data_IF_022449712377
#
_entry.id   IF_022449712377
#
_cell.length_a   1.000
_cell.length_b   1.000
_cell.length_c   1.000
_cell.angle_alpha   90.00
_cell.angle_beta   90.00
_cell.angle_gamma   90.00
#
_symmetry.space_group_name_H-M   'P 1'
#
loop_
_entity.id
_entity.type
_entity.pdbx_description
1 polymer ?
#
# COMPACT_ATOMS: atom_id res chain seq x y z
N UNK A 1 5.71 8.30 1.29
CA UNK A 1 5.03 8.20 0.29
C UNK A 1 6.97 7.29 -0.33
N UNK A 2 6.58 6.36 -0.88
CA UNK A 2 7.89 5.56 -1.36
C UNK A 2 7.80 5.95 -2.74
N UNK A 3 8.97 4.67 -3.15
CA UNK A 3 9.31 4.75 -4.09
C UNK A 3 9.64 3.44 -4.87
N UNK A 4 9.82 2.87 -6.28
CA UNK A 4 10.60 1.95 -6.69
C UNK A 4 11.49 1.46 -6.48
N UNK A 5 12.72 2.89 -6.51
CA UNK A 5 14.12 2.40 -5.94
C UNK A 5 13.97 1.98 -4.79
N UNK A 6 13.20 2.85 -3.88
CA UNK A 6 13.11 2.23 -2.05
C UNK A 6 12.46 0.67 -1.86
N UNK A 7 11.49 0.44 -2.69
CA UNK A 7 10.89 -1.35 -3.03
C UNK A 7 11.83 -2.35 -3.23
N UNK A 8 12.49 -1.82 -3.77
CA UNK A 8 13.66 -2.44 -4.46
C UNK A 8 14.46 -3.68 -4.35
N UNK A 9 14.46 -4.05 -2.66
CA UNK A 9 15.00 -4.94 -2.13
C UNK A 9 13.74 -5.78 -1.90
N UNK A 10 12.73 -5.47 -1.63
CA UNK A 10 11.21 -6.14 -1.62
C UNK A 10 10.88 -7.05 -2.75
N UNK A 11 11.33 -6.27 -4.16
CA UNK A 11 11.71 -6.96 -5.09
C UNK A 11 12.24 -8.25 -5.51
N UNK A 12 13.76 -7.98 -5.23
CA UNK A 12 14.74 -8.80 -5.06
C UNK A 12 14.01 -9.79 -4.41
N UNK A 13 13.50 -9.61 -3.25
CA UNK A 13 13.55 -11.12 -2.50
C UNK A 13 12.68 -12.01 -3.49
N UNK A 14 11.17 -11.13 -3.70
CA UNK A 14 10.24 -12.11 -4.55
C UNK A 14 11.16 -12.58 -6.13
N UNK A 15 11.62 -11.81 -6.50
CA UNK A 15 12.20 -12.67 -7.36
C UNK A 15 13.19 -13.60 -7.51
N UNK A 16 14.28 -13.39 -6.06
CA UNK A 16 14.97 -14.66 -5.88
C UNK A 16 14.06 -15.84 -5.51
N UNK A 17 12.93 -15.64 -5.17
CA UNK A 17 11.74 -16.85 -4.88
C UNK A 17 11.32 -17.14 -6.21
N UNK A 18 11.68 -16.49 -7.48
CA UNK A 18 11.55 -17.07 -8.55
C UNK A 18 10.27 -16.34 -9.53
N UNK A 19 9.76 -15.23 -8.71
CA UNK A 19 8.36 -14.20 -8.91
C UNK A 19 9.28 -13.60 -9.89
N UNK A 20 8.62 -13.28 -11.62
CA UNK A 20 8.24 -11.93 -11.90
C UNK A 20 7.74 -10.93 -11.11
N UNK A 21 8.51 -9.55 -10.93
CA UNK A 21 8.12 -8.73 -10.47
C UNK A 21 7.92 -7.45 -10.71
N UNK A 22 6.98 -6.67 -10.99
CA UNK A 22 6.41 -5.46 -12.07
C UNK A 22 6.10 -4.19 -10.60
N UNK A 23 6.62 -2.66 -11.12
CA UNK A 23 6.06 -1.48 -10.61
C UNK A 23 6.23 -0.84 -10.96
N UNK A 24 5.68 0.26 -10.72
CA UNK A 24 6.00 1.24 -11.44
C UNK A 24 5.77 2.74 -10.20
N UNK A 25 6.35 4.04 -10.57
CA UNK A 25 6.25 5.18 -9.50
C UNK A 25 5.35 6.27 -10.12
N UNK A 26 4.17 6.19 -9.35
CA UNK A 26 2.82 6.78 -9.05
C UNK A 26 3.37 8.29 -9.89
N UNK A 27 2.25 9.07 -10.67
CA UNK A 27 2.46 10.18 -10.71
C UNK A 27 2.95 11.00 -9.47
N UNK A 28 3.89 11.95 -9.44
CA UNK A 28 4.66 12.87 -8.66
C UNK A 28 5.31 12.27 -7.56
N UNK A 29 5.49 10.62 -7.83
CA UNK A 29 6.10 9.81 -6.96
C UNK A 29 7.79 9.55 -7.61
N UNK A 30 8.72 8.92 -6.64
CA UNK A 30 9.98 7.96 -7.87
C UNK A 30 10.41 9.01 -8.70
N UNK A 31 10.78 8.38 -10.03
CA UNK A 31 11.03 8.78 -11.24
C UNK A 31 9.91 9.59 -12.57
N UNK A 32 8.85 8.98 -12.03
CA UNK A 32 7.59 9.53 -12.35
C UNK A 32 7.57 11.32 -12.71
N UNK A 33 6.87 11.52 -13.70
CA UNK A 33 6.45 12.94 -13.83
C UNK A 33 5.29 13.49 -13.07
N UNK A 34 5.34 14.81 -13.06
CA UNK A 34 4.19 15.19 -12.25
C UNK A 34 4.81 16.42 -10.69
N UNK A 35 3.88 16.91 -10.12
CA UNK A 35 3.94 17.56 -8.82
C UNK A 35 4.62 16.51 -7.96
N UNK A 36 5.83 16.51 -7.39
CA UNK A 36 6.84 15.73 -6.06
C UNK A 36 5.39 15.65 -4.99
N UNK A 37 4.77 14.77 -4.75
CA UNK A 37 4.00 14.25 -3.74
C UNK A 37 2.47 14.29 -3.37
N UNK A 38 2.18 15.19 -4.78
CA UNK A 38 0.66 15.41 -4.92
C UNK A 38 -0.04 14.28 -6.01
N UNK A 39 -0.99 13.88 -4.93
CA UNK A 39 -1.96 12.61 -5.99
C UNK A 39 -3.16 13.76 -5.95
N UNK A 40 -3.75 13.89 -7.39
CA UNK A 40 -4.93 14.35 -7.51
C UNK A 40 -5.87 13.79 -7.45
N UNK A 41 -5.82 12.88 -8.13
CA UNK A 41 -7.49 11.86 -7.45
C UNK A 41 -6.31 10.69 -7.48
N UNK A 42 -6.89 9.85 -6.79
CA UNK A 42 -6.53 8.35 -6.62
C UNK A 42 -6.78 7.26 -7.64
N UNK A 43 -8.11 7.56 -8.08
CA UNK A 43 -8.68 7.12 -9.35
C UNK A 43 -7.41 6.62 -10.48
N UNK A 44 -6.64 7.93 -11.15
CA UNK A 44 -5.73 8.29 -12.03
C UNK A 44 -4.52 7.73 -11.22
N UNK A 45 -4.13 7.14 -10.72
CA UNK A 45 -2.75 5.79 -9.97
C UNK A 45 -3.86 4.88 -10.01
N UNK A 46 -4.55 4.39 -9.75
CA UNK A 46 -5.25 3.39 -10.19
C UNK A 46 -5.37 2.67 -11.33
N UNK A 47 -5.84 4.35 -12.57
CA UNK A 47 -5.96 3.75 -13.90
C UNK A 47 -4.40 3.29 -14.40
N UNK A 48 -3.57 4.18 -14.13
CA UNK A 48 -2.18 3.72 -14.33
C UNK A 48 -1.47 2.31 -14.14
N UNK A 49 -2.35 2.29 -12.59
CA UNK A 49 -1.32 0.68 -12.63
C UNK A 49 -2.27 -0.31 -13.26
N UNK A 50 -3.78 0.05 -13.59
CA UNK A 50 -4.24 -1.30 -14.38
C UNK A 50 -3.90 -1.50 -16.00
N UNK A 51 -3.72 0.24 -16.46
CA UNK A 51 -3.35 -0.28 -17.89
C UNK A 51 -1.63 -0.62 -17.86
N UNK A 52 -0.99 -0.73 -16.72
CA UNK A 52 0.85 -1.11 -17.02
C UNK A 52 0.57 -2.43 -16.30
N UNK A 53 -0.09 -2.74 -15.72
CA UNK A 53 -0.04 -4.47 -15.29
C UNK A 53 -0.55 -5.17 -16.29
N UNK A 54 -2.23 -4.64 -16.84
CA UNK A 54 -2.55 -5.40 -17.84
C UNK A 54 -2.05 -5.59 -19.12
N UNK A 55 -0.98 -4.27 -19.33
CA UNK A 55 0.24 -4.67 -20.72
C UNK A 55 1.34 -5.41 -20.31
N UNK A 56 1.43 -5.87 -19.02
CA UNK A 56 2.44 -7.15 -18.95
C UNK A 56 1.75 -8.48 -19.37
N UNK A 57 0.85 -8.56 -19.28
CA UNK A 57 -0.01 -10.27 -19.55
C UNK A 57 -0.20 -9.97 -21.24
N UNK A 58 -0.18 -9.23 -21.86
CA UNK A 58 0.27 -9.14 -23.28
C UNK A 58 1.84 -9.79 -23.74
N UNK A 59 2.35 -10.07 -23.17
CA UNK A 59 3.40 -10.94 -23.45
C UNK A 59 2.95 -12.69 -23.12
N UNK A 60 3.77 -13.02 -24.17
CA UNK A 60 3.26 -14.39 -24.04
C UNK A 60 3.82 -15.17 -23.26
N UNK A 61 5.25 -14.80 -22.90
CA UNK A 61 5.81 -15.17 -21.24
C UNK A 61 5.28 -15.66 -20.11
N UNK A 62 4.17 -14.22 -20.18
CA UNK A 62 3.42 -14.52 -19.22
C UNK A 62 2.08 -14.52 -19.06
N UNK A 63 1.61 -15.05 -20.01
CA UNK A 63 0.68 -16.15 -20.22
C UNK A 63 -0.20 -16.85 -19.46
N UNK A 64 -1.05 -17.20 -18.90
CA UNK A 64 -1.58 -18.45 -18.03
C UNK A 64 -1.01 -18.45 -16.21
N UNK A 65 -0.25 -17.32 -16.23
CA UNK A 65 0.82 -17.33 -14.91
C UNK A 65 -0.37 -16.77 -14.30
N UNK A 66 0.23 -17.36 -12.84
CA UNK A 66 -0.84 -16.87 -11.22
C UNK A 66 -0.55 -14.77 -11.39
N UNK A 67 -1.38 -14.28 -10.85
CA UNK A 67 -1.74 -12.61 -11.05
C UNK A 67 -1.43 -12.10 -9.31
N UNK A 68 -0.63 -12.07 -8.64
CA UNK A 68 -0.59 -11.18 -7.32
C UNK A 68 -0.40 -9.75 -7.37
N UNK A 69 -1.28 -9.09 -6.75
CA UNK A 69 -1.01 -7.72 -6.13
C UNK A 69 -0.12 -7.93 -4.89
N UNK A 70 0.58 -7.36 -4.97
CA UNK A 70 1.66 -6.85 -3.88
C UNK A 70 1.24 -5.19 -3.51
N UNK A 71 0.75 -5.00 -2.20
CA UNK A 71 0.36 -3.30 -2.13
C UNK A 71 1.15 -3.13 -0.30
N UNK A 72 1.73 -2.26 -0.30
CA UNK A 72 2.42 -1.93 0.86
C UNK A 72 1.67 -0.34 1.20
N UNK A 73 0.91 -0.44 2.64
CA UNK A 73 0.47 0.95 2.83
C UNK A 73 -0.90 1.35 2.41
N UNK A 74 -0.14 2.81 1.01
CA UNK A 74 -1.38 3.50 -0.07
C UNK A 74 -1.41 1.98 -1.21
N UNK A 75 -0.31 1.65 -1.05
CA UNK A 75 -0.25 0.33 -2.44
C UNK A 75 -1.32 -0.40 -1.80
N UNK A 76 -1.23 -0.68 -0.78
CA UNK A 76 -2.93 -1.84 -0.47
C UNK A 76 -3.97 -1.40 -1.10
N UNK A 77 -4.06 -0.02 -0.40
CA UNK A 77 -5.57 0.70 -1.06
C UNK A 77 -5.86 0.66 -2.29
N UNK A 78 -4.72 0.82 -2.86
CA UNK A 78 -4.52 0.77 -4.84
C UNK A 78 -4.74 -1.23 -5.00
N UNK A 79 -3.99 -1.97 -4.36
CA UNK A 79 -4.71 -3.29 -4.85
C UNK A 79 -5.87 -3.91 -4.89
N UNK A 80 -6.60 -2.98 -3.34
CA UNK A 80 -8.04 -3.07 -3.13
C UNK A 80 -8.90 -2.39 -4.20
N UNK A 81 -8.75 -1.14 -4.51
CA UNK A 81 -9.08 -0.59 -5.69
C UNK A 81 -9.22 -1.33 -7.22
N UNK A 82 -8.06 -1.84 -7.78
CA UNK A 82 -7.97 -2.47 -8.65
C UNK A 82 -8.57 -4.22 -8.51
N UNK A 83 -8.71 -4.91 -7.76
CA UNK A 83 -9.51 -6.30 -7.20
C UNK A 83 -11.33 -5.86 -7.41
N UNK A 84 -11.64 -4.39 -6.99
CA UNK A 84 -12.69 -4.04 -6.76
C UNK A 84 -13.55 -3.84 -8.51
N UNK A 85 -12.36 -3.13 -9.54
CA UNK A 85 -13.00 -2.74 -11.08
C UNK A 85 -12.50 -4.23 -11.59
N UNK A 86 -11.68 -5.37 -11.54
CA UNK A 86 -12.19 -6.71 -11.91
C UNK A 86 -11.52 -7.40 -10.93
N UNK A 87 -12.95 -8.17 -10.67
CA UNK A 87 -12.84 -8.66 -9.07
C UNK A 87 -12.20 -10.49 -9.34
N UNK A 88 -11.88 -10.64 -10.86
CA UNK A 88 -11.61 -11.96 -11.90
C UNK A 88 -10.32 -11.86 -12.50
N UNK A 89 -9.68 -11.04 -12.47
CA UNK A 89 -8.62 -10.88 -12.92
C UNK A 89 -7.13 -11.16 -12.16
N UNK A 90 -7.67 -10.72 -11.07
CA UNK A 90 -6.42 -11.43 -10.03
C UNK A 90 -6.49 -12.11 -9.38
N UNK A 91 -5.63 -13.22 -9.13
CA UNK A 91 -5.60 -14.68 -8.21
C UNK A 91 -5.69 -14.58 -7.03
N UNK A 92 -5.18 -13.52 -5.99
CA UNK A 92 -4.84 -12.79 -5.11
C UNK A 92 -3.80 -11.62 -4.76
N UNK A 93 -3.47 -11.31 -3.64
CA UNK A 93 -3.14 -10.32 -2.79
C UNK A 93 -2.29 -10.43 -1.66
N UNK A 94 -1.27 -9.75 -1.44
CA UNK A 94 -0.33 -9.35 -0.82
C UNK A 94 -0.91 -7.79 0.14
N UNK A 95 -1.15 -7.46 1.20
CA UNK A 95 -1.40 -6.79 1.60
C UNK A 95 -0.81 -6.51 3.16
N UNK A 96 0.19 -5.12 2.71
CA UNK A 96 1.29 -4.93 3.99
C UNK A 96 0.56 -4.18 4.85
N UNK A 97 0.35 -3.93 5.71
CA UNK A 97 0.01 -2.40 6.82
C UNK A 97 -0.69 -1.99 6.15
N UNK A 98 -2.26 -2.28 5.06
CA UNK A 98 -2.81 -1.46 4.43
C UNK A 98 -3.38 -0.43 4.88
N UNK A 99 -3.47 0.46 4.17
CA UNK A 99 -4.32 2.11 4.40
C UNK A 99 -5.37 1.55 4.16
N UNK A 100 -6.46 0.98 4.71
CA UNK A 100 -7.74 0.76 4.65
C UNK A 100 -8.86 2.20 5.14
N UNK A 101 -8.22 2.80 6.21
CA UNK A 101 -8.56 3.62 6.87
C UNK A 101 -8.25 4.25 7.23
N UNK A 102 -7.93 5.26 7.71
CA UNK A 102 -6.64 6.61 8.10
C UNK A 102 -7.47 6.53 9.61
N UNK A 103 -6.01 6.42 10.76
CA UNK A 103 -6.29 6.21 12.05
C UNK A 103 -6.52 7.52 12.57
N UNK A 104 -7.64 7.26 13.31
CA UNK A 104 -8.19 9.00 14.28
C UNK A 104 -6.81 9.43 15.02
N UNK A 105 -6.00 8.60 15.51
CA UNK A 105 -4.92 9.21 16.30
C UNK A 105 -3.83 10.13 15.10
N UNK A 106 -3.84 9.74 14.06
CA UNK A 106 -2.96 10.00 12.83
C UNK A 106 -3.86 11.75 12.74
N UNK A 107 -5.01 12.11 11.93
CA UNK A 107 -6.14 13.03 11.45
C UNK A 107 -7.18 12.43 12.04
N UNK A 108 -7.34 13.60 13.38
CA UNK A 108 -8.72 14.27 13.55
C UNK A 108 -8.58 15.57 13.30
N UNK A 109 -9.80 16.17 12.24
CA UNK A 109 -10.30 17.11 12.11
C UNK A 109 -10.75 17.65 12.90
N UNK A 110 -11.20 18.70 13.24
CA UNK A 110 -12.37 19.61 14.17
C UNK A 110 -13.57 19.22 13.29
N UNK A 111 -14.83 19.32 14.09
CA UNK A 111 -16.25 19.29 13.16
C UNK A 111 -16.09 20.72 12.28
N UNK A 112 -16.22 20.66 11.21
CA UNK A 112 -16.77 21.41 10.29
C UNK A 112 -15.40 21.96 9.32
N UNK A 113 -14.39 21.46 9.84
CA UNK A 113 -13.09 21.47 9.12
C UNK A 113 -12.65 21.19 8.02
N UNK A 114 -13.49 19.89 7.75
CA UNK A 114 -13.29 19.30 6.73
C UNK A 114 -13.78 19.55 5.58
N UNK A 115 -14.93 19.79 5.78
CA UNK A 115 -15.78 20.94 4.71
C UNK A 115 -15.24 21.94 4.57
N UNK A 116 -14.60 23.00 4.91
CA UNK A 116 -13.71 23.97 4.58
C UNK A 116 -12.65 23.70 3.51
N UNK A 117 -11.46 22.42 3.90
CA UNK A 117 -10.32 21.75 3.19
C UNK A 117 -11.23 21.08 2.56
N UNK A 118 -12.75 20.61 1.85
CA UNK A 118 -12.95 20.06 0.98
C UNK A 118 -13.47 20.85 -0.04
N UNK A 119 -13.65 22.01 0.31
CA UNK A 119 -13.95 23.82 -0.41
C UNK A 119 -12.46 24.04 -1.26
N UNK A 120 -11.89 23.77 -0.40
CA UNK A 120 -10.39 24.54 -1.35
C UNK A 120 -9.53 23.98 -1.44
N UNK A 121 -9.38 22.15 -1.57
CA UNK A 121 -8.25 21.64 -2.11
C UNK A 121 -8.26 21.56 -3.45
N UNK A 122 -9.37 21.99 -4.37
CA UNK A 122 -8.84 22.03 -5.77
C UNK A 122 -8.71 23.79 -6.13
N UNK A 123 -8.78 24.51 -5.19
CA UNK A 123 -8.36 26.26 -5.44
C UNK A 123 -6.52 26.01 -4.98
N UNK A 124 -6.20 25.32 -3.95
CA UNK A 124 -5.24 25.64 -3.29
C UNK A 124 -4.37 23.92 -2.83
N UNK A 125 -4.49 22.62 -4.30
CA UNK A 125 -4.20 21.41 -4.57
C UNK A 125 -2.61 21.63 -3.56
N UNK A 126 -1.80 22.04 -3.70
CA UNK A 126 -0.23 22.28 -3.60
C UNK A 126 0.01 22.80 -1.88
N UNK A 127 -0.59 23.19 -1.34
CA UNK A 127 -0.74 23.71 0.30
C UNK A 127 0.06 22.99 1.01
N UNK A 128 0.79 23.25 1.59
CA UNK A 128 1.11 22.21 2.76
C UNK A 128 0.84 22.18 4.18
N UNK A 129 -0.41 22.51 4.73
CA UNK A 129 -0.75 22.83 5.94
C UNK A 129 -1.28 21.56 6.97
N UNK A 130 -1.20 19.99 5.98
CA UNK A 130 -1.78 18.67 6.84
C UNK A 130 -0.64 18.51 8.15
N UNK A 131 -0.80 19.14 9.39
CA UNK A 131 0.00 18.50 10.63
C UNK A 131 0.07 17.40 10.46
N UNK A 132 1.55 16.84 10.36
CA UNK A 132 1.74 15.51 10.24
C UNK A 132 2.50 15.34 11.45
N UNK A 133 2.42 14.26 12.27
CA UNK A 133 3.77 13.54 13.11
C UNK A 133 5.08 13.38 11.86
N UNK A 134 5.94 12.88 12.58
CA UNK A 134 6.99 12.92 11.82
C UNK A 134 6.77 10.73 11.58
N UNK A 135 6.27 10.85 10.39
CA UNK A 135 5.42 9.29 9.97
C UNK A 135 6.93 8.42 9.21
N UNK A 136 8.09 8.62 9.38
CA UNK A 136 9.62 8.05 9.10
C UNK A 136 9.98 7.54 10.51
N UNK A 137 9.76 8.23 11.60
CA UNK A 137 10.81 7.35 12.82
C UNK A 137 8.96 6.98 13.42
N UNK A 138 7.90 6.98 12.99
CA UNK A 138 6.66 6.22 13.61
C UNK A 138 6.87 4.97 12.57
N UNK A 139 7.15 4.98 11.37
CA UNK A 139 7.02 3.65 10.27
C UNK A 139 8.38 3.04 10.14
N UNK A 140 9.65 3.30 10.93
CA UNK A 140 10.67 2.56 10.41
C UNK A 140 11.59 2.22 11.60
N UNK A 141 11.65 1.27 12.35
CA UNK A 141 12.24 1.09 13.75
C UNK A 141 13.78 1.10 13.84
N UNK A 142 14.42 0.33 12.39
CA UNK A 142 15.70 0.83 12.40
C UNK A 142 16.32 2.04 12.00
N UNK A 143 17.41 2.86 12.68
CA UNK A 143 17.62 3.62 12.49
C UNK A 143 18.75 3.80 11.49
N UNK A 144 19.41 2.95 10.58
CA UNK A 144 20.15 2.73 9.69
C UNK A 144 18.66 3.01 8.71
N UNK A 145 17.54 2.28 8.26
CA UNK A 145 16.56 2.19 7.67
C UNK A 145 15.89 3.51 7.36
N UNK A 146 15.87 4.29 8.72
CA UNK A 146 15.47 5.68 8.65
C UNK A 146 15.91 6.58 8.03
N UNK A 147 17.28 6.48 8.03
CA UNK A 147 18.63 7.27 7.62
C UNK A 147 18.79 7.01 5.97
N UNK A 148 18.21 6.21 5.16
CA UNK A 148 17.95 5.73 4.18
C UNK A 148 17.03 6.01 3.38
N UNK A 149 16.00 5.99 4.03
CA UNK A 149 14.72 6.61 3.86
C UNK A 149 15.00 8.44 3.58
N UNK A 150 15.32 9.38 4.78
CA UNK A 150 15.97 10.41 4.95
C UNK A 150 16.84 10.68 3.97
N UNK A 151 17.57 10.21 3.22
CA UNK A 151 19.15 10.18 2.00
C UNK A 151 18.27 10.24 1.03
N UNK A 152 16.81 9.51 0.97
CA UNK A 152 16.63 9.37 -0.82
C UNK A 152 16.44 10.19 -1.18
N UNK A 153 16.41 11.28 -2.14
CA UNK A 153 16.05 12.54 -2.69
C UNK A 153 14.96 12.08 -3.52
N UNK A 154 14.02 10.69 -3.50
CA UNK A 154 13.21 10.23 -4.73
C UNK A 154 12.41 10.14 -3.52
N UNK A 155 11.93 10.11 -2.34
CA UNK A 155 10.88 9.90 -1.42
C UNK A 155 10.58 11.57 -1.18
N UNK A 156 9.55 11.33 -1.38
CA UNK A 156 8.81 12.77 -0.51
C UNK A 156 8.60 12.93 0.53
N UNK A 157 9.26 13.58 1.44
CA UNK A 157 9.67 13.96 2.94
C UNK A 157 8.97 15.21 3.49
N UNK A 158 8.14 16.12 2.64
CA UNK A 158 7.74 17.31 3.24
C UNK A 158 6.30 16.97 3.72
N UNK A 159 5.73 17.78 4.44
CA UNK A 159 4.35 17.83 5.01
C UNK A 159 3.23 17.05 3.35
N UNK A 160 1.99 16.16 3.64
CA UNK A 160 1.53 15.88 2.87
C UNK A 160 0.61 17.95 2.59
N UNK A 161 0.34 17.47 1.06
CA UNK A 161 -0.69 18.43 0.21
C UNK A 161 -1.65 18.37 0.61
N UNK A 162 -2.52 19.22 0.91
CA UNK A 162 -3.91 19.11 1.10
C UNK A 162 -4.83 18.40 0.10
N UNK A 163 -4.73 18.20 -0.65
CA UNK A 163 -4.87 17.75 -2.34
C UNK A 163 -5.05 16.39 -1.78
N UNK A 164 -4.08 15.79 -1.41
CA UNK A 164 -3.11 14.40 -1.21
C UNK A 164 -3.57 14.03 -0.12
N UNK A 165 -3.96 14.53 1.06
CA UNK A 165 -4.60 14.39 2.11
C UNK A 165 -5.50 13.94 2.24
N UNK A 166 -6.34 15.02 1.37
CA UNK A 166 -7.78 14.91 1.18
C UNK A 166 -8.40 13.47 0.38
N UNK A 167 -7.65 13.18 -1.01
CA UNK A 167 -7.41 12.00 -1.46
C UNK A 167 -7.65 10.75 -0.83
N UNK A 168 -6.29 10.86 0.00
CA UNK A 168 -6.18 9.70 1.48
C UNK A 168 -6.98 8.94 1.94
N UNK A 169 -8.05 10.50 2.70
CA UNK A 169 -8.89 9.92 3.33
C UNK A 169 -10.02 9.61 2.74
N UNK A 170 -10.42 10.50 1.34
CA UNK A 170 -11.55 9.60 0.64
C UNK A 170 -11.36 8.09 0.25
N UNK A 171 -10.31 7.58 -0.34
CA UNK A 171 -9.95 6.54 -0.36
C UNK A 171 -9.81 5.65 0.63
N UNK A 172 -9.37 5.95 1.77
CA UNK A 172 -9.54 5.09 3.25
C UNK A 172 -10.83 5.03 3.56
N UNK A 173 -11.61 6.24 4.14
CA UNK A 173 -12.98 5.76 4.10
C UNK A 173 -14.05 4.52 2.97
N UNK A 174 -13.86 5.40 1.88
CA UNK A 174 -14.67 4.60 0.33
C UNK A 174 -14.10 3.10 0.99
N UNK A 175 -13.01 2.99 0.84
CA UNK A 175 -12.74 1.33 1.18
C UNK A 175 -13.21 0.58 2.45
N UNK A 176 -13.03 1.54 3.56
CA UNK A 176 -13.87 1.28 4.75
C UNK A 176 -15.17 0.89 4.91
N UNK A 177 -16.07 1.27 4.38
CA UNK A 177 -17.62 1.18 3.79
C UNK A 177 -17.75 0.22 3.16
N UNK A 178 -16.56 -0.47 2.15
CA UNK A 178 -16.89 -1.39 1.52
C UNK A 178 -15.84 -2.60 1.62
N UNK A 179 -15.62 -3.09 3.20
CA UNK A 179 -14.61 -4.16 2.90
C UNK A 179 -15.42 -5.30 2.47
N UNK A 180 -16.89 -5.25 2.55
CA UNK A 180 -17.37 -6.81 2.33
C UNK A 180 -16.79 -7.14 0.66
N UNK A 181 -16.69 -6.09 -0.19
CA UNK A 181 -16.78 -6.67 -1.39
C UNK A 181 -15.25 -7.03 -1.83
N UNK A 182 -14.37 -7.30 -0.76
CA UNK A 182 -13.37 -7.52 -1.07
C UNK A 182 -13.07 -9.62 -1.33
N UNK A 183 -13.42 -10.16 -2.34
CA UNK A 183 -13.42 -11.24 -2.58
C UNK A 183 -12.42 -12.09 -3.37
N UNK A 184 -11.12 -11.47 -3.38
CA UNK A 184 -10.01 -12.11 -3.89
C UNK A 184 -9.53 -12.93 -2.58
N UNK A 185 -8.65 -14.00 -2.71
CA UNK A 185 -7.65 -14.17 -1.85
C UNK A 185 -6.50 -13.38 -1.11
N UNK A 186 -6.56 -13.71 -0.20
CA UNK A 186 -5.25 -12.58 0.52
C UNK A 186 -4.68 -12.77 1.59
N UNK A 187 -3.33 -12.45 1.48
CA UNK A 187 -2.75 -12.29 2.90
C UNK A 187 -2.70 -11.08 3.50
N UNK A 188 -3.00 -10.74 4.66
CA UNK A 188 -2.78 -9.51 5.10
C UNK A 188 -1.92 -9.78 6.25
N UNK A 189 -1.10 -8.90 6.49
CA UNK A 189 0.60 -8.36 7.32
C UNK A 189 0.33 -7.49 7.77
N UNK A 190 0.51 -7.57 9.23
CA UNK A 190 0.21 -6.37 10.35
C UNK A 190 1.52 -6.15 11.70
N UNK A 191 1.96 -5.09 11.69
CA UNK A 191 2.93 -4.95 13.15
C UNK A 191 1.87 -4.45 14.39
N UNK A 192 1.44 -5.01 15.03
CA UNK A 192 0.58 -4.69 16.32
C UNK A 192 1.14 -3.46 17.08
N UNK A 193 2.44 -2.70 17.19
CA UNK A 193 2.78 -1.35 17.29
C UNK A 193 2.68 -0.40 16.11
N UNK A 194 1.90 -0.47 15.40
CA UNK A 194 1.71 0.23 13.90
C UNK A 194 0.63 1.79 14.56
N UNK A 195 1.43 2.55 14.06
CA UNK A 195 0.10 3.84 14.50
C UNK A 195 -0.07 4.62 13.51
N UNK A 196 0.38 4.42 12.56
CA UNK A 196 0.10 4.53 10.95
C UNK A 196 -0.75 3.86 10.24
N UNK A 197 -0.70 2.74 10.56
CA UNK A 197 -1.85 2.10 10.12
C UNK A 197 -2.61 1.49 10.87
N UNK A 198 -3.90 1.84 11.70
CA UNK A 198 -4.52 1.05 13.01
C UNK A 198 -4.82 -0.62 12.78
N UNK A 199 -3.62 -1.25 13.51
CA UNK A 199 -4.21 -2.46 13.62
C UNK A 199 -5.68 -3.38 13.31
N UNK A 200 -6.45 -2.52 14.16
CA UNK A 200 -7.85 -2.79 14.31
C UNK A 200 -8.93 -2.52 13.11
N UNK A 201 -8.39 -1.97 11.69
CA UNK A 201 -9.13 -1.72 10.62
C UNK A 201 -8.57 -2.83 9.99
N UNK A 202 -6.85 -3.02 9.97
CA UNK A 202 -6.51 -4.64 9.20
C UNK A 202 -7.48 -6.05 9.85
N UNK A 203 -7.51 -6.04 10.94
CA UNK A 203 -8.52 -6.95 11.87
C UNK A 203 -9.99 -6.67 11.07
N UNK A 204 -10.93 -5.68 11.24
CA UNK A 204 -11.77 -5.55 10.34
C UNK A 204 -11.98 -5.77 8.84
N UNK A 205 -11.08 -5.45 8.38
CA UNK A 205 -10.90 -5.92 6.41
C UNK A 205 -10.75 -7.53 6.85
N UNK A 206 -9.61 -8.60 7.90
CA UNK A 206 -9.84 -9.91 7.58
C UNK A 206 -11.39 -10.13 7.69
N UNK A 207 -12.47 -9.69 8.97
CA UNK A 207 -13.09 -10.22 9.41
C UNK A 207 -14.40 -9.89 8.57
N UNK A 208 -14.74 -8.69 7.76
CA UNK A 208 -15.79 -8.30 7.21
C UNK A 208 -15.25 -8.72 5.68
N UNK A 209 -14.59 -8.93 5.01
CA UNK A 209 -14.00 -9.51 3.55
C UNK A 209 -15.03 -10.69 3.67
N UNK A 210 -15.65 -10.61 2.00
CA UNK A 210 -16.34 -11.83 1.96
C UNK A 210 -15.17 -12.96 0.92
N UNK A 211 -13.94 -12.74 1.29
CA UNK A 211 -12.65 -13.79 1.06
C UNK A 211 -13.32 -15.00 1.37
N UNK A 212 -13.52 -16.04 1.01
CA UNK A 212 -13.44 -17.65 1.88
C UNK A 212 -12.16 -18.08 2.01
N UNK A 213 -11.32 -17.46 1.24
CA UNK A 213 -8.97 -17.53 1.38
C UNK A 213 -8.89 -16.00 1.86
N UNK A 214 -8.51 -16.01 3.55
CA UNK A 214 -8.22 -15.34 3.82
C UNK A 214 -7.33 -15.34 4.78
N UNK A 215 -6.13 -14.76 5.12
CA UNK A 215 -4.62 -14.66 6.23
C UNK A 215 -4.61 -13.79 6.67
N UNK A 216 -4.29 -13.82 8.03
CA UNK A 216 -3.99 -12.39 9.02
C UNK A 216 -2.70 -13.01 9.65
N UNK A 217 -1.78 -12.17 9.54
CA UNK A 217 -0.30 -12.45 10.44
C UNK A 217 -0.75 -11.24 11.14
N UNK A 218 -0.22 -11.21 12.34
CA UNK A 218 -0.03 -9.92 13.36
C UNK A 218 1.45 -10.17 13.52
N UNK A 219 2.03 -9.59 14.01
CA UNK A 219 3.78 -9.19 14.41
C UNK A 219 3.89 -8.36 15.65
N UNK A 220 3.96 -9.18 16.62
CA UNK A 220 3.98 -8.43 17.61
C UNK A 220 5.78 -7.39 18.07
N UNK A 221 5.18 -6.28 18.44
CA UNK A 221 6.21 -5.50 18.51
C UNK A 221 7.03 -4.91 17.20
N UNK A 222 6.23 -5.09 16.04
CA UNK A 222 6.82 -4.63 14.83
C UNK A 222 5.89 -3.45 14.68
N UNK A 223 6.34 -2.22 14.08
CA UNK A 223 6.18 -1.05 13.43
C UNK A 223 5.44 -1.01 11.79
N UNK A 224 4.98 0.12 11.30
CA UNK A 224 4.28 0.50 9.96
C UNK A 224 5.18 -0.84 9.00
N UNK A 225 6.60 -0.30 9.15
CA UNK A 225 7.52 -0.77 7.59
C UNK A 225 7.73 -2.19 8.64
N UNK A 226 7.16 -2.96 8.45
CA UNK A 226 7.30 -4.63 8.13
C UNK A 226 7.86 -5.10 7.69
N UNK A 227 7.80 -4.55 6.48
CA UNK A 227 8.87 -5.24 5.18
C UNK A 227 9.98 -4.64 4.88
N UNK A 228 10.04 -3.24 5.42
CA UNK A 228 11.47 -2.62 4.91
C UNK A 228 11.99 -1.50 6.30
N UNK A 229 11.67 -1.37 7.24
CA UNK A 229 11.81 -0.68 8.56
C UNK A 229 12.23 -1.40 9.10
N UNK A 230 11.94 -2.66 10.01
CA UNK A 230 12.00 -3.38 10.43
C UNK A 230 13.86 -4.03 10.58
N UNK A 231 14.35 -4.77 11.77
CA UNK A 231 15.65 -5.21 11.54
C UNK A 231 15.40 -6.55 10.71
N UNK A 232 16.63 -7.13 9.67
CA UNK A 232 16.85 -7.88 8.47
C UNK A 232 16.20 -9.38 8.84
N UNK A 233 16.48 -9.44 10.53
CA UNK A 233 15.63 -11.16 10.91
C UNK A 233 14.03 -10.61 11.02
N UNK A 234 13.79 -9.55 11.34
CA UNK A 234 12.14 -9.67 10.79
C UNK A 234 11.83 -9.34 10.28
N UNK A 235 12.12 -8.56 8.70
CA UNK A 235 11.76 -8.82 7.56
C UNK A 235 11.86 -10.18 7.08
N UNK A 236 13.10 -11.08 7.25
CA UNK A 236 13.03 -12.04 6.77
C UNK A 236 12.21 -12.98 6.92
N UNK A 237 11.59 -13.13 8.27
CA UNK A 237 10.18 -13.71 8.81
C UNK A 237 9.11 -13.21 8.24
N UNK A 238 8.82 -12.17 7.32
CA UNK A 238 7.32 -11.44 6.95
C UNK A 238 7.53 -12.04 5.37
N UNK A 239 9.06 -11.66 4.89
CA UNK A 239 8.90 -12.36 3.68
C UNK A 239 9.08 -13.96 3.34
N UNK A 240 9.31 -14.39 4.47
CA UNK A 240 8.94 -16.13 4.14
C UNK A 240 7.53 -16.14 4.61
N UNK A 241 6.90 -15.65 5.14
CA UNK A 241 5.40 -15.84 5.13
C UNK A 241 4.80 -15.34 3.96
N UNK A 242 5.23 -14.34 3.36
CA UNK A 242 4.93 -14.14 2.20
C UNK A 242 4.77 -14.84 1.06
N UNK A 243 6.43 -15.34 0.73
CA UNK A 243 6.53 -16.17 -0.22
C UNK A 243 6.07 -17.66 0.06
N UNK A 244 5.57 -18.25 0.92
CA UNK A 244 4.90 -19.23 1.51
C UNK A 244 3.18 -19.14 0.83
N UNK A 245 3.44 -17.98 1.54
CA UNK A 245 1.78 -18.09 0.79
C UNK A 245 1.06 -17.95 -0.38
N UNK A 246 2.47 -17.32 -1.45
CA UNK A 246 2.17 -17.29 -2.89
C UNK A 246 3.04 -18.35 -3.40
N UNK A 247 3.19 -19.39 -3.15
CA UNK A 247 3.89 -20.52 -3.71
C UNK A 247 2.66 -21.19 -3.33
N UNK A 248 1.84 -21.26 -2.31
CA UNK A 248 0.59 -22.35 -1.85
C UNK A 248 -0.35 -21.84 -3.07
N UNK A 249 -0.11 -21.22 -3.62
CA UNK A 249 -1.52 -20.65 -4.66
C UNK A 249 -0.61 -20.39 -5.99
N UNK A 250 0.62 -20.38 -6.20
CA UNK A 250 0.97 -20.34 -8.04
C UNK A 250 1.14 -21.87 -8.51
N UNK A 251 1.20 -22.35 -7.31
CA UNK A 251 1.28 -24.05 -8.31
C UNK A 251 -0.42 -24.65 -8.32
N UNK A 252 -1.30 -24.21 -7.96
CA UNK A 252 -2.79 -24.86 -7.75
C UNK A 252 -2.98 -24.35 -9.91
N UNK A 253 -2.69 -23.32 -10.52
CA UNK A 253 -2.70 -22.59 -11.58
C UNK A 253 -1.98 -23.34 -12.61
N UNK A 254 -0.63 -24.24 -12.59
CA UNK A 254 0.25 -24.92 -13.54
C UNK A 254 -0.54 -26.66 -13.57
N UNK A 255 -2.19 -26.69 -13.49
CA UNK A 255 -2.09 -27.82 -13.74
C UNK A 255 -3.83 -28.00 -14.63
#
# INVERSE_FOLDING_TARGET
MECSKFMRACGEKLANAGYAVFGLDYEGHGRSAGVRGLINRIDNIVDDCEEFFRSIYEFEEYEGKAKFLYGDSLGGAVCLQLHRRDPSFWDGAVLVAPMCKISEKLFKPLPGVLNVLTKIEDIIPKWKIVPTKNIIDSAFKDPTKREAVRSNKLIYQDKPRLKTAMEMLRVSTNIGDHLHEVTLPFLLLQGEKDIVTDPAVSKALYEQASSTDKTIKLYDGMCHGIATGESDENIAIVFSDIITWLDERATEKDF
#
